data_IF_558477320766
#
_entry.id   IF_558477320766
#
_cell.length_a   1.000
_cell.length_b   1.000
_cell.length_c   1.000
_cell.angle_alpha   90.00
_cell.angle_beta   90.00
_cell.angle_gamma   90.00
#
_symmetry.space_group_name_H-M   'P 1'
#
loop_
_entity.id
_entity.type
_entity.pdbx_description
1 polymer ?
#
# COMPACT_ATOMS: atom_id res chain seq x y z
N UNK A 1 16.02 -18.08 20.82
CA UNK A 1 13.98 -18.13 20.88
C UNK A 1 14.34 -17.25 19.56
N UNK A 2 13.40 -18.18 18.09
CA UNK A 2 13.52 -17.05 17.23
C UNK A 2 12.51 -15.74 17.55
N UNK A 3 12.53 -14.67 16.72
CA UNK A 3 12.83 -13.39 16.71
C UNK A 3 12.08 -13.02 15.45
N UNK A 4 10.37 -12.62 15.26
CA UNK A 4 9.76 -11.88 14.22
C UNK A 4 10.85 -10.44 13.17
N UNK A 5 10.68 -10.49 12.54
CA UNK A 5 12.14 -9.81 11.46
C UNK A 5 11.24 -9.05 10.89
N UNK A 6 9.88 -9.20 10.21
CA UNK A 6 9.16 -8.59 9.21
C UNK A 6 8.27 -9.79 8.72
N UNK A 7 7.06 -8.59 8.46
CA UNK A 7 5.56 -9.35 8.39
C UNK A 7 5.02 -9.05 6.62
N UNK A 8 4.73 -10.47 5.96
CA UNK A 8 4.84 -10.62 4.76
C UNK A 8 3.43 -10.26 4.12
N UNK A 9 2.31 -9.68 5.08
CA UNK A 9 1.13 -8.95 4.87
C UNK A 9 0.82 -8.13 3.82
N UNK A 10 0.33 -8.82 2.53
CA UNK A 10 0.19 -7.32 1.68
C UNK A 10 1.65 -6.64 0.98
N UNK A 11 2.95 -7.09 1.49
CA UNK A 11 3.88 -7.24 0.32
C UNK A 11 4.22 -7.71 -0.70
N UNK A 12 4.72 -6.96 -1.48
CA UNK A 12 4.73 -7.49 -3.25
C UNK A 12 5.37 -8.36 -3.25
N UNK A 13 4.90 -9.48 -4.37
CA UNK A 13 6.26 -10.87 -4.66
C UNK A 13 7.46 -10.46 -4.81
N UNK A 14 7.84 -9.53 -5.67
CA UNK A 14 8.76 -9.20 -5.57
C UNK A 14 10.13 -8.82 -4.69
N UNK A 15 9.53 -8.18 -3.83
CA UNK A 15 10.11 -7.44 -2.51
C UNK A 15 10.29 -8.58 -1.64
N UNK A 16 9.38 -9.71 -1.73
CA UNK A 16 9.56 -11.36 -0.78
C UNK A 16 10.85 -11.99 -1.40
N UNK A 17 11.00 -12.28 -2.57
CA UNK A 17 12.28 -12.45 -3.54
C UNK A 17 13.06 -11.45 -2.69
N UNK A 18 13.28 -10.57 -3.05
CA UNK A 18 14.30 -9.62 -2.93
C UNK A 18 14.94 -9.95 -1.42
N UNK A 19 13.28 -9.86 -0.35
CA UNK A 19 13.93 -10.26 1.25
C UNK A 19 14.75 -11.43 1.41
N UNK A 20 14.14 -12.63 0.60
CA UNK A 20 14.70 -13.69 0.83
C UNK A 20 16.15 -13.94 0.05
N UNK A 21 16.00 -13.79 -1.08
CA UNK A 21 17.84 -13.39 -1.55
C UNK A 21 18.41 -11.96 -0.45
N UNK A 22 18.52 -11.51 -0.03
CA UNK A 22 19.41 -10.99 1.27
C UNK A 22 19.40 -11.61 2.27
N UNK A 23 18.46 -12.26 2.71
CA UNK A 23 19.18 -12.94 4.05
C UNK A 23 19.53 -14.39 3.81
N UNK A 24 19.38 -14.76 2.50
CA UNK A 24 20.54 -16.04 1.90
C UNK A 24 22.20 -15.68 1.85
N UNK A 25 22.30 -14.45 1.14
CA UNK A 25 23.63 -14.02 0.79
C UNK A 25 23.94 -13.23 1.85
N UNK A 26 23.94 -13.32 2.87
CA UNK A 26 24.37 -13.17 4.49
C UNK A 26 24.51 -14.02 5.31
N UNK A 27 23.96 -15.42 5.23
CA UNK A 27 23.54 -16.51 5.53
C UNK A 27 23.55 -16.54 6.84
N UNK A 28 21.69 -15.55 6.67
CA UNK A 28 21.27 -15.58 7.71
C UNK A 28 19.97 -16.80 7.98
N UNK A 29 20.15 -17.61 9.21
CA UNK A 29 18.84 -18.65 8.96
C UNK A 29 17.52 -18.09 9.18
N UNK A 30 16.23 -18.15 8.50
CA UNK A 30 15.56 -18.00 9.00
C UNK A 30 14.16 -18.86 8.47
N UNK A 31 13.04 -18.95 9.07
CA UNK A 31 12.14 -19.71 8.68
C UNK A 31 10.70 -18.50 8.58
N UNK A 32 9.59 -19.10 7.38
CA UNK A 32 8.97 -18.52 7.15
C UNK A 32 7.54 -19.25 7.86
N UNK A 33 6.36 -18.12 8.42
CA UNK A 33 4.76 -18.58 8.79
C UNK A 33 4.28 -18.47 7.38
N UNK A 34 3.33 -19.43 7.11
CA UNK A 34 2.33 -19.31 5.67
C UNK A 34 1.34 -18.59 6.61
N UNK A 35 0.68 -17.97 5.25
CA UNK A 35 -0.86 -17.55 5.49
C UNK A 35 -1.96 -18.83 5.02
N UNK A 36 -2.38 -19.04 6.52
CA UNK A 36 -3.48 -20.24 6.24
C UNK A 36 -4.41 -19.73 5.14
N UNK A 37 -5.34 -21.14 4.88
CA UNK A 37 -6.00 -20.80 3.78
C UNK A 37 -7.08 -19.43 3.56
N UNK A 38 -7.75 -19.11 5.09
CA UNK A 38 -8.55 -18.49 5.22
C UNK A 38 -8.20 -16.83 5.14
N UNK A 39 -6.41 -17.12 4.55
CA UNK A 39 -6.77 -15.22 5.19
C UNK A 39 -5.96 -14.38 6.50
N UNK A 40 -6.77 -15.59 7.71
CA UNK A 40 -6.29 -15.00 8.94
C UNK A 40 -5.02 -14.84 9.45
N UNK A 41 -4.47 -15.49 9.55
CA UNK A 41 -3.35 -15.78 9.58
C UNK A 41 -2.02 -14.49 8.88
N UNK A 42 -1.35 -14.19 9.89
CA UNK A 42 -0.11 -12.99 9.50
C UNK A 42 0.91 -13.81 9.18
N UNK A 43 1.55 -13.84 8.07
CA UNK A 43 2.41 -14.72 6.99
C UNK A 43 3.45 -13.28 7.58
N UNK A 44 4.68 -13.89 8.09
CA UNK A 44 5.59 -13.55 8.62
C UNK A 44 7.18 -14.13 8.66
N UNK A 45 8.27 -13.33 8.50
CA UNK A 45 9.36 -13.79 8.36
C UNK A 45 10.20 -13.72 9.81
N UNK A 46 10.68 -14.99 10.11
CA UNK A 46 11.66 -15.02 11.56
C UNK A 46 13.04 -15.47 11.60
N UNK A 47 14.19 -15.47 12.38
CA UNK A 47 15.34 -15.43 12.47
C UNK A 47 15.09 -16.45 13.93
N UNK A 48 16.08 -17.47 13.08
CA UNK A 48 16.12 -18.00 13.93
C UNK A 48 17.07 -18.37 15.42
N UNK A 49 18.10 -17.54 14.88
CA UNK A 49 19.23 -16.99 16.00
C UNK A 49 19.25 -14.84 16.43
N UNK A 50 18.83 -15.25 17.70
CA UNK A 50 18.75 -14.14 18.02
C UNK A 50 20.00 -13.14 18.08
N UNK A 51 21.70 -13.56 17.89
CA UNK A 51 22.76 -13.11 17.71
C UNK A 51 22.54 -12.13 16.53
N UNK A 52 22.02 -12.91 15.53
CA UNK A 52 21.98 -12.47 13.98
C UNK A 52 20.39 -11.63 13.51
N UNK A 53 19.68 -11.24 15.21
CA UNK A 53 18.54 -10.50 14.66
C UNK A 53 18.87 -9.20 13.78
N UNK A 54 19.88 -8.58 15.07
CA UNK A 54 20.09 -6.97 14.86
C UNK A 54 20.90 -6.90 13.54
N UNK A 55 21.64 -7.70 13.02
CA UNK A 55 22.29 -8.05 11.37
C UNK A 55 20.96 -7.87 10.70
N UNK A 56 20.23 -9.00 10.53
CA UNK A 56 19.40 -8.95 9.81
C UNK A 56 18.57 -7.53 9.69
N UNK A 57 17.85 -7.29 10.83
CA UNK A 57 17.15 -6.14 10.70
C UNK A 57 18.39 -4.63 10.15
N UNK A 58 19.30 -4.67 10.76
CA UNK A 58 19.67 -3.63 9.70
C UNK A 58 20.32 -3.95 8.19
N UNK A 59 20.12 -4.84 7.60
CA UNK A 59 20.39 -5.29 6.42
C UNK A 59 19.08 -4.68 5.51
N UNK A 60 17.80 -5.23 6.29
CA UNK A 60 16.36 -4.93 6.29
C UNK A 60 16.41 -3.31 5.85
N UNK A 61 16.55 -2.93 7.09
CA UNK A 61 16.04 -1.45 6.66
C UNK A 61 17.25 -0.67 6.26
N UNK A 62 18.48 -0.87 5.79
CA UNK A 62 19.67 -0.79 4.41
C UNK A 62 18.31 -0.64 3.38
N UNK A 63 18.02 -1.79 2.71
CA UNK A 63 17.24 -2.30 1.24
C UNK A 63 15.81 -1.30 1.74
N UNK A 64 15.21 -0.93 2.64
CA UNK A 64 13.80 -0.67 2.63
C UNK A 64 14.32 0.59 2.89
N UNK A 65 15.62 1.44 2.99
CA UNK A 65 16.08 3.09 2.74
C UNK A 65 16.22 3.07 1.27
N UNK A 66 17.13 1.66 0.69
CA UNK A 66 17.44 2.10 -0.98
C UNK A 66 16.12 1.67 -1.84
N UNK A 67 15.03 1.12 -1.31
CA UNK A 67 14.31 1.14 -1.90
C UNK A 67 13.02 2.34 -2.37
N UNK A 68 13.02 3.09 -0.75
CA UNK A 68 12.77 4.37 -1.37
C UNK A 68 12.97 5.42 -1.83
N UNK A 69 14.25 5.40 -1.65
CA UNK A 69 14.98 6.55 -2.60
C UNK A 69 14.97 5.94 -4.21
N UNK A 70 15.20 4.59 -4.75
CA UNK A 70 15.01 4.41 -5.89
C UNK A 70 13.03 4.70 -6.22
N UNK A 71 12.47 4.82 -5.38
CA UNK A 71 10.85 4.82 -6.20
C UNK A 71 10.79 6.34 -5.65
N UNK A 72 11.21 7.01 -4.77
CA UNK A 72 11.07 8.66 -5.26
C UNK A 72 11.96 9.12 -6.56
N UNK A 73 13.18 8.51 -6.75
CA UNK A 73 13.93 9.12 -8.17
C UNK A 73 12.81 9.24 -9.20
N UNK A 74 12.64 7.63 -9.26
CA UNK A 74 11.65 7.16 -10.51
C UNK A 74 10.30 8.29 -10.30
N UNK A 75 9.78 8.36 -9.53
CA UNK A 75 8.53 9.51 -9.45
C UNK A 75 8.99 10.74 -9.58
N UNK A 76 10.27 11.32 -9.58
CA UNK A 76 10.97 12.88 -9.79
C UNK A 76 11.06 12.53 -11.13
N UNK A 77 11.76 11.60 -11.67
CA UNK A 77 11.89 11.40 -13.35
C UNK A 77 10.68 11.38 -13.87
N UNK A 78 10.08 10.89 -13.86
CA UNK A 78 8.26 10.57 -14.28
C UNK A 78 7.84 12.24 -14.37
N UNK A 79 7.72 12.68 -13.19
CA UNK A 79 7.15 14.34 -13.02
C UNK A 79 7.99 15.09 -14.09
N UNK A 80 9.89 15.17 -14.12
CA UNK A 80 10.24 15.67 -15.13
C UNK A 80 10.24 15.47 -16.30
N UNK A 81 9.74 14.29 -16.60
CA UNK A 81 9.48 13.42 -17.89
C UNK A 81 8.08 14.68 -18.45
N UNK A 82 7.58 15.06 -17.55
CA UNK A 82 5.68 15.30 -17.64
C UNK A 82 4.99 14.64 -17.57
N UNK A 83 5.34 13.54 -17.36
CA UNK A 83 4.59 12.11 -17.48
C UNK A 83 3.99 11.81 -16.25
N UNK A 84 4.12 12.84 -15.06
CA UNK A 84 3.37 12.31 -13.64
C UNK A 84 2.00 12.67 -14.32
N UNK A 85 0.54 11.81 -14.92
CA UNK A 85 -0.39 11.74 -15.24
C UNK A 85 -0.96 12.47 -13.76
N UNK A 86 -0.95 13.90 -13.61
CA UNK A 86 -1.57 14.11 -12.37
C UNK A 86 -2.96 13.90 -12.40
N UNK A 87 -3.80 13.62 -11.79
CA UNK A 87 -5.51 13.21 -11.46
C UNK A 87 -6.35 14.39 -11.93
N UNK A 88 -5.47 15.51 -12.16
CA UNK A 88 -5.94 16.66 -13.38
C UNK A 88 -5.83 16.59 -14.70
N UNK A 89 -4.54 15.84 -15.55
CA UNK A 89 -4.94 15.40 -16.62
C UNK A 89 -5.80 14.62 -16.97
N UNK A 90 -6.28 13.38 -15.99
CA UNK A 90 -7.29 12.28 -16.44
C UNK A 90 -8.55 13.01 -15.86
N UNK A 91 -8.70 14.17 -15.44
CA UNK A 91 -10.07 15.12 -15.52
C UNK A 91 -10.16 15.45 -16.66
N UNK A 92 -9.32 16.02 -17.43
CA UNK A 92 -9.05 16.82 -18.72
C UNK A 92 -9.20 15.89 -20.16
N UNK A 93 -8.40 14.68 -19.94
CA UNK A 93 -9.02 13.82 -21.08
C UNK A 93 -9.86 13.01 -20.72
N UNK A 94 -11.05 13.54 -19.67
CA UNK A 94 -12.32 12.50 -19.79
C UNK A 94 -13.13 13.09 -18.91
N UNK A 95 -13.40 15.13 -19.07
CA UNK A 95 -14.54 15.95 -18.41
C UNK A 95 -15.80 15.30 -18.51
N UNK A 96 -16.49 14.99 -19.47
CA UNK A 96 -17.93 13.98 -18.90
C UNK A 96 -17.81 12.80 -18.36
N UNK A 97 -17.09 12.21 -18.10
CA UNK A 97 -17.04 11.04 -17.00
C UNK A 97 -17.22 11.78 -15.54
N UNK A 98 -16.11 12.80 -15.33
CA UNK A 98 -16.13 13.21 -14.47
C UNK A 98 -17.31 14.17 -13.90
N UNK A 99 -18.36 15.14 -14.71
CA UNK A 99 -19.19 15.36 -14.67
C UNK A 99 -20.74 14.76 -14.40
N UNK A 100 -20.57 13.78 -15.15
CA UNK A 100 -21.34 12.53 -14.78
C UNK A 100 -21.73 12.01 -13.31
N UNK A 101 -20.47 11.50 -13.07
CA UNK A 101 -20.68 10.96 -11.58
C UNK A 101 -21.11 11.86 -10.39
N UNK A 102 -20.22 13.34 -10.81
CA UNK A 102 -20.67 14.50 -9.97
C UNK A 102 -22.27 14.72 -9.96
N UNK A 103 -22.73 14.79 -11.08
CA UNK A 103 -23.96 15.03 -11.58
C UNK A 103 -24.92 13.55 -10.46
N UNK A 104 -24.37 12.62 -10.98
CA UNK A 104 -25.30 11.23 -10.11
C UNK A 104 -25.13 11.19 -8.39
N UNK A 105 -24.01 11.73 -7.94
CA UNK A 105 -23.97 11.68 -6.41
C UNK A 105 -24.70 12.77 -6.15
N UNK A 106 -24.81 13.87 -6.59
CA UNK A 106 -25.28 15.42 -6.44
C UNK A 106 -27.19 14.90 -6.74
N UNK A 107 -27.74 14.13 -7.51
CA UNK A 107 -28.70 13.32 -7.69
C UNK A 107 -29.38 12.79 -6.29
N UNK A 108 -28.30 11.69 -6.45
CA UNK A 108 -28.13 10.56 -4.81
C UNK A 108 -28.79 11.76 -3.84
N UNK A 109 -27.71 12.78 -3.68
CA UNK A 109 -27.77 13.28 -1.84
C UNK A 109 -28.85 13.84 -2.40
N UNK A 110 -29.53 14.65 -3.22
CA UNK A 110 -31.10 15.71 -3.23
C UNK A 110 -32.26 14.85 -3.18
N UNK A 111 -32.07 13.76 -4.00
CA UNK A 111 -33.19 12.41 -3.50
C UNK A 111 -33.23 11.97 -1.88
N UNK A 112 -31.79 12.06 -1.39
CA UNK A 112 -31.77 11.17 0.04
C UNK A 112 -31.94 12.57 0.64
N UNK A 113 -32.04 13.45 0.72
CA UNK A 113 -31.47 14.28 1.84
C UNK A 113 -33.05 15.46 1.62
N UNK A 114 -33.20 15.47 0.57
CA UNK A 114 -35.06 16.17 0.39
C UNK A 114 -36.15 16.12 1.28
N UNK A 115 -36.31 14.20 1.15
CA UNK A 115 -37.51 14.31 2.33
C UNK A 115 -36.95 14.06 3.48
N UNK A 116 -35.68 14.55 4.19
CA UNK A 116 -35.51 15.03 5.53
C UNK A 116 -35.64 16.70 5.68
N UNK A 117 -35.06 17.32 4.80
CA UNK A 117 -35.56 18.65 5.10
C UNK A 117 -36.99 18.98 4.87
N UNK A 118 -37.73 18.73 4.37
CA UNK A 118 -39.08 18.66 3.96
C UNK A 118 -40.20 17.85 5.26
N UNK A 119 -39.86 17.20 6.13
CA UNK A 119 -40.02 16.97 7.58
C UNK A 119 -39.94 17.83 8.00
N UNK A 120 -38.32 18.19 8.01
CA UNK A 120 -38.46 19.51 8.94
C UNK A 120 -39.03 21.06 8.87
N UNK A 121 -39.05 21.13 7.79
CA UNK A 121 -39.94 22.28 7.70
C UNK A 121 -41.33 22.25 7.34
N UNK A 122 -41.66 21.01 7.85
CA UNK A 122 -43.74 20.83 7.88
C UNK A 122 -43.39 20.58 9.82
N UNK A 123 -43.20 21.98 10.59
CA UNK A 123 -44.19 21.88 11.15
C UNK A 123 -45.42 22.48 11.27
N UNK A 124 -46.47 22.05 12.12
CA UNK A 124 -47.63 23.06 12.51
C UNK A 124 -47.38 24.21 13.60
#
# INVERSE_FOLDING_TARGET
MAKKLIVLRNMPDDEIEDIHALLKENGIDYYETPAGNWGISMPALWVENTAEFDQARSLLDEYENDRQQRVKAEYEQLVREGKARTIWDEIREKPFRFLLYTGFIGFILYFSIHPFLNFLSTDP
#
